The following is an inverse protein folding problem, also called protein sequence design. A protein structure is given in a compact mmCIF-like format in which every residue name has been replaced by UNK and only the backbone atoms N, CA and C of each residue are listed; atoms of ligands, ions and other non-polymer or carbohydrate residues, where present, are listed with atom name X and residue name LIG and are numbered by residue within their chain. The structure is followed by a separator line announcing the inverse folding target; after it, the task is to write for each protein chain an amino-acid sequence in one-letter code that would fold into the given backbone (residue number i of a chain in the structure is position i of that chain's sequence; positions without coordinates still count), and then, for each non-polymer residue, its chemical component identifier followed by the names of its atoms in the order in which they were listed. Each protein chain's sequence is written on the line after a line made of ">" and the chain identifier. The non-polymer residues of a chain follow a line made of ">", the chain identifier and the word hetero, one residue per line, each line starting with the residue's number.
data_IF_705098591315
#
_entry.id   IF_705098591315
#
_cell.length_a   1.000
_cell.length_b   1.000
_cell.length_c   1.000
_cell.angle_alpha   90.00
_cell.angle_beta   90.00
_cell.angle_gamma   90.00
#
_symmetry.space_group_name_H-M   'P 1'
#
loop_
_entity.id
_entity.type
_entity.pdbx_description
1 polymer ?
#
# COMPACT_ATOMS: atom_id res chain seq x y z
N UNK A 1 2.38 24.10 -1.48
CA UNK A 1 2.34 24.23 -2.51
C UNK A 1 0.88 24.30 -3.30
N UNK A 2 0.18 25.25 -3.31
CA UNK A 2 -1.13 24.89 -4.02
C UNK A 2 -1.27 24.14 -4.97
N UNK A 3 -2.38 23.52 -5.05
CA UNK A 3 -2.64 22.17 -5.96
C UNK A 3 -2.53 22.93 -7.64
N UNK A 4 -2.27 22.10 -8.46
CA UNK A 4 -2.00 22.82 -10.02
C UNK A 4 -3.65 22.40 -10.32
N UNK A 5 -4.48 23.82 -11.12
CA UNK A 5 -5.36 24.10 -11.00
C UNK A 5 -5.96 23.17 -12.65
N UNK A 6 -4.82 22.15 -13.19
CA UNK A 6 -5.36 21.55 -13.60
C UNK A 6 -4.58 19.29 -13.21
N UNK A 7 -4.81 19.70 -12.15
CA UNK A 7 -3.99 18.35 -11.68
C UNK A 7 -5.28 17.53 -11.81
N UNK A 8 -5.04 15.99 -12.71
CA UNK A 8 -6.09 15.01 -12.87
C UNK A 8 -6.06 14.41 -11.36
N UNK A 9 -7.10 14.07 -10.74
CA UNK A 9 -7.48 12.78 -9.73
C UNK A 9 -6.26 11.64 -9.48
N UNK A 10 -6.55 11.20 -10.45
CA UNK A 10 -4.94 10.35 -10.50
C UNK A 10 -3.53 10.65 -10.41
N UNK A 11 -3.45 12.09 -11.33
CA UNK A 11 -2.40 12.52 -10.80
C UNK A 11 -1.75 13.02 -9.42
N UNK A 12 -3.30 13.78 -8.61
CA UNK A 12 -3.11 13.98 -7.11
C UNK A 12 -2.84 12.51 -6.38
N UNK A 13 -2.87 11.69 -6.51
CA UNK A 13 -3.28 10.22 -6.08
C UNK A 13 -1.62 9.73 -6.24
N UNK A 14 -1.12 9.60 -7.09
CA UNK A 14 0.40 9.59 -7.43
C UNK A 14 1.18 10.33 -7.02
N UNK A 15 1.01 11.44 -6.80
CA UNK A 15 2.00 12.50 -6.07
C UNK A 15 1.91 12.50 -4.48
N UNK A 16 1.04 12.13 -3.69
CA UNK A 16 0.15 11.93 -2.23
C UNK A 16 1.23 10.32 -2.19
N UNK A 17 1.02 9.41 -2.97
CA UNK A 17 1.92 7.82 -2.71
C UNK A 17 3.60 8.22 -3.11
N UNK A 18 3.40 9.18 -3.81
CA UNK A 18 5.43 9.18 -4.19
C UNK A 18 6.08 10.34 -2.70
N UNK A 19 5.12 10.72 -2.55
CA UNK A 19 5.45 11.58 -1.19
C UNK A 19 5.54 11.06 0.15
N UNK A 20 4.94 9.49 0.01
CA UNK A 20 4.57 9.19 1.53
C UNK A 20 5.69 7.82 1.29
N UNK A 21 6.59 7.58 2.53
CA UNK A 21 6.89 6.01 2.46
C UNK A 21 6.29 5.00 3.28
N UNK A 22 4.87 5.28 3.92
CA UNK A 22 4.06 4.22 4.40
C UNK A 22 2.57 4.63 4.38
N UNK A 23 2.13 3.42 3.91
CA UNK A 23 0.85 3.41 4.09
C UNK A 23 0.24 3.16 5.73
N UNK A 24 -0.80 3.16 5.82
CA UNK A 24 -2.11 2.51 7.04
C UNK A 24 -2.32 1.52 6.36
N UNK A 25 -2.37 -0.68 6.46
CA UNK A 25 -3.00 -1.15 6.17
C UNK A 25 -4.02 -1.87 7.60
N UNK A 26 -5.09 -1.57 6.78
CA UNK A 26 -6.71 -2.10 7.75
C UNK A 26 -6.81 -3.74 7.85
N UNK A 27 -6.77 -4.21 8.10
CA UNK A 27 -7.16 -5.87 8.33
C UNK A 27 -8.05 -6.50 9.26
N UNK A 28 -8.97 -7.47 9.06
CA UNK A 28 -9.22 -7.97 10.29
C UNK A 28 -9.48 -9.44 10.41
N UNK A 29 -9.75 -9.74 11.71
CA UNK A 29 -9.19 -11.29 11.94
C UNK A 29 -10.15 -12.27 11.81
N UNK A 30 -11.06 -13.30 11.84
CA UNK A 30 -11.94 -13.83 11.43
C UNK A 30 -13.09 -13.91 12.16
N UNK A 31 -13.23 -13.01 13.21
CA UNK A 31 -14.48 -12.26 13.75
C UNK A 31 -14.80 -11.78 13.77
N UNK A 32 -14.19 -10.54 12.70
CA UNK A 32 -14.15 -9.14 12.34
C UNK A 32 -13.93 -7.91 13.25
N UNK A 33 -12.56 -8.53 14.20
CA UNK A 33 -12.21 -7.33 15.03
C UNK A 33 -11.08 -6.95 13.79
N UNK A 34 -11.19 -5.31 13.75
CA UNK A 34 -9.84 -4.93 12.86
C UNK A 34 -8.81 -4.48 13.62
N UNK A 35 -7.72 -4.09 12.58
CA UNK A 35 -6.27 -3.86 13.01
C UNK A 35 -6.06 -3.03 11.85
N UNK A 36 -5.42 -1.84 12.64
CA UNK A 36 -4.41 -1.08 11.43
C UNK A 36 -2.77 -1.14 12.04
N UNK A 37 -2.11 -0.92 11.05
CA UNK A 37 -0.74 -0.96 10.98
C UNK A 37 -0.24 0.05 9.96
N UNK A 38 0.87 0.58 10.05
CA UNK A 38 1.82 0.97 8.88
C UNK A 38 2.77 0.01 8.48
N UNK A 39 2.89 0.19 7.33
CA UNK A 39 3.98 -1.34 6.42
C UNK A 39 4.86 0.04 5.33
N UNK A 40 5.50 0.19 5.03
CA UNK A 40 6.25 0.68 4.36
C UNK A 40 6.00 -0.18 2.65
N UNK A 41 6.27 0.60 1.97
CA UNK A 41 4.75 -0.20 1.00
C UNK A 41 5.72 0.60 -0.65
N UNK A 42 5.54 -0.31 -1.37
CA UNK A 42 5.52 -0.16 -2.89
C UNK A 42 4.05 0.13 -3.49
N UNK A 43 4.36 0.89 -5.14
CA UNK A 43 2.72 0.55 -5.84
C UNK A 43 3.19 0.57 -7.64
N UNK A 44 2.22 -0.24 -7.94
CA UNK A 44 2.28 -0.42 -9.53
C UNK A 44 0.93 0.26 -9.92
N UNK A 45 0.73 1.00 -11.08
CA UNK A 45 -0.47 1.59 -12.04
C UNK A 45 -1.60 1.73 -10.60
N UNK A 46 -1.25 2.48 -9.36
CA UNK A 46 -2.52 2.50 -8.48
C UNK A 46 -3.62 1.09 -8.62
N UNK A 47 -2.50 0.09 -8.32
CA UNK A 47 -3.90 -1.27 -9.18
C UNK A 47 -2.97 -2.21 -7.79
N UNK A 48 -2.03 -2.15 -7.91
CA UNK A 48 -1.52 -2.95 -6.60
C UNK A 48 -0.12 -2.46 -5.60
N UNK A 49 -0.27 -2.91 -4.52
CA UNK A 49 0.19 -2.48 -3.69
C UNK A 49 1.35 -3.70 -2.57
N UNK A 50 2.45 -3.23 -2.17
CA UNK A 50 3.42 -4.41 -2.13
C UNK A 50 4.04 -4.03 -0.81
N UNK A 51 4.16 -5.34 0.55
CA UNK A 51 4.59 -4.85 1.27
C UNK A 51 5.21 -5.91 2.00
N UNK A 52 6.62 -5.82 2.45
CA UNK A 52 7.16 -7.28 3.58
C UNK A 52 6.91 -7.08 4.14
N UNK A 53 6.51 -8.10 5.15
CA UNK A 53 6.85 -8.42 6.62
C UNK A 53 6.91 -10.03 7.39
N UNK A 54 7.02 -9.73 8.48
CA UNK A 54 7.10 -10.84 9.31
C UNK A 54 5.67 -11.80 8.78
N UNK A 55 5.57 -12.94 8.77
CA UNK A 55 4.92 -13.94 8.53
C UNK A 55 3.62 -14.12 10.09
N UNK A 56 4.38 -14.26 10.83
CA UNK A 56 3.93 -14.35 12.53
C UNK A 56 3.27 -13.06 12.77
N UNK A 57 3.13 -11.45 12.26
CA UNK A 57 2.58 -10.40 12.42
C UNK A 57 0.76 -10.54 12.24
N UNK A 58 0.18 -9.69 13.21
CA UNK A 58 -1.11 -9.97 13.00
C UNK A 58 -1.71 -9.62 12.35
N UNK A 59 -1.32 -8.57 10.97
CA UNK A 59 -1.56 -8.40 9.99
C UNK A 59 -1.90 -9.02 9.11
N UNK A 60 -0.70 -10.05 9.12
CA UNK A 60 -0.29 -11.22 8.52
C UNK A 60 -0.99 -12.53 8.15
N UNK A 61 -1.37 -12.55 10.02
CA UNK A 61 -2.33 -13.50 10.01
C UNK A 61 -3.70 -13.20 9.85
N UNK A 62 -4.07 -11.94 9.93
CA UNK A 62 -5.35 -11.20 9.71
C UNK A 62 -5.89 -11.77 8.19
N UNK A 63 -4.45 -11.10 7.38
CA UNK A 63 -4.90 -11.55 5.69
C UNK A 63 -4.91 -12.85 5.17
N UNK A 64 -4.20 -13.91 6.33
CA UNK A 64 -4.22 -15.39 5.76
C UNK A 64 -5.67 -15.78 6.32
N UNK A 65 -6.66 -15.11 6.94
CA UNK A 65 -8.05 -15.41 7.32
C UNK A 65 -8.73 -15.07 6.93
N UNK A 66 -8.48 -13.87 6.40
CA UNK A 66 -9.83 -12.34 5.51
C UNK A 66 -8.89 -11.98 4.95
N UNK A 67 -8.87 -11.81 3.45
CA UNK A 67 -8.03 -11.70 2.27
C UNK A 67 -8.58 -9.89 2.00
N UNK A 68 -10.00 -9.68 2.63
CA UNK A 68 -9.81 -8.30 2.25
C UNK A 68 -9.80 -7.08 2.95
N UNK A 69 -9.39 -6.19 2.45
CA UNK A 69 -8.58 -4.78 3.49
C UNK A 69 -8.16 -3.79 3.01
N UNK A 70 -8.60 -2.43 3.58
CA UNK A 70 -8.38 -1.34 2.66
C UNK A 70 -7.22 -0.89 3.16
N UNK A 71 -6.33 0.52 2.62
CA UNK A 71 -5.43 1.18 2.84
C UNK A 71 -5.63 2.47 2.97
N UNK A 72 -4.62 3.45 3.15
CA UNK A 72 -4.66 4.62 3.71
C UNK A 72 -3.33 5.14 3.22
N UNK A 73 -3.07 6.34 2.48
CA UNK A 73 -2.03 6.48 2.43
C UNK A 73 -2.62 7.97 2.19
N UNK A 74 -1.51 9.55 3.59
CA UNK A 74 -1.49 10.77 3.85
C UNK A 74 -0.37 11.39 4.08
N UNK A 75 -0.30 12.47 3.81
CA UNK A 75 0.62 13.32 4.65
C UNK A 75 0.35 14.20 5.99
N UNK A 76 0.98 13.80 6.94
CA UNK A 76 0.07 13.75 8.26
C UNK A 76 0.74 15.46 8.67
N UNK A 77 2.02 15.77 8.37
CA UNK A 77 3.08 16.72 8.37
C UNK A 77 2.22 18.40 7.94
N UNK A 78 1.57 18.32 7.06
CA UNK A 78 0.81 19.30 6.58
C UNK A 78 -0.27 19.92 7.23
N UNK A 79 -0.71 21.48 6.45
CA UNK A 79 -1.29 21.95 7.95
C UNK A 79 -3.04 21.25 7.75
N UNK A 80 -3.77 21.75 9.05
CA UNK A 80 -5.42 21.09 8.74
C UNK A 80 -5.98 22.09 7.74
N UNK A 81 -6.73 21.03 7.27
CA UNK A 81 -7.71 21.54 6.00
C UNK A 81 -6.98 21.01 4.73
N UNK A 82 -5.85 21.18 4.38
CA UNK A 82 -5.28 20.81 3.38
C UNK A 82 -5.10 19.74 2.88
N UNK A 83 -4.99 18.29 4.03
CA UNK A 83 -4.70 17.50 3.46
C UNK A 83 -5.28 16.53 2.34
N UNK A 84 -4.06 15.96 1.64
CA UNK A 84 -5.26 14.99 0.51
C UNK A 84 -4.81 13.49 0.54
N UNK A 85 -5.56 12.50 0.82
CA UNK A 85 -5.46 11.26 1.00
C UNK A 85 -5.94 10.24 -0.32
N UNK A 86 -4.92 8.85 -0.30
CA UNK A 86 -5.41 7.91 -1.65
C UNK A 86 -6.28 7.11 -0.50
N UNK A 87 -7.37 6.25 -0.77
CA UNK A 87 -7.92 5.24 -0.10
C UNK A 87 -8.17 3.62 -1.02
N UNK A 88 -7.96 2.74 -0.47
CA UNK A 88 -7.72 2.04 -1.47
C UNK A 88 -8.62 0.64 -0.52
N UNK A 89 -9.59 0.07 -1.15
CA UNK A 89 -10.57 -1.27 -0.80
C UNK A 89 -9.37 -2.18 -1.38
N UNK A 90 -9.61 -3.38 -1.35
CA UNK A 90 -8.69 -4.76 -2.03
C UNK A 90 -8.74 -5.84 -1.25
N UNK A 91 -7.84 -6.93 -1.73
CA UNK A 91 -7.67 -8.09 -1.60
C UNK A 91 -6.07 -8.53 -1.70
N UNK A 92 -5.81 -8.81 -0.30
CA UNK A 92 -4.35 -9.06 -0.21
C UNK A 92 -4.32 -10.41 -0.09
N UNK A 93 -3.17 -10.71 -0.40
CA UNK A 93 -2.28 -12.34 -0.41
C UNK A 93 -1.14 -12.31 -0.11
N UNK A 94 -0.26 -13.19 0.88
CA UNK A 94 1.32 -13.58 0.72
C UNK A 94 1.35 -13.73 -0.95
N UNK A 95 2.68 -13.51 -1.52
CA UNK A 95 3.17 -14.31 -3.00
C UNK A 95 3.71 -15.41 -2.88
N UNK A 96 2.92 -16.01 -3.78
CA UNK A 96 3.76 -17.67 -4.19
C UNK A 96 4.94 -17.32 -5.09
N UNK A 97 5.96 -18.65 -5.05
CA UNK A 97 6.77 -18.31 -6.15
C UNK A 97 7.16 -17.30 -7.14
N UNK A 98 5.49 -18.17 -8.02
CA UNK A 98 5.62 -17.83 -9.60
C UNK A 98 5.53 -15.91 -9.64
N UNK A 99 4.51 -15.66 -8.53
CA UNK A 99 4.41 -14.11 -8.46
C UNK A 99 5.72 -13.14 -7.92
N UNK A 100 7.03 -14.11 -7.46
CA UNK A 100 7.75 -13.12 -6.96
C UNK A 100 8.39 -12.19 -7.57
N UNK A 101 8.97 -12.86 -8.63
CA UNK A 101 9.56 -11.85 -9.53
C UNK A 101 9.60 -10.51 -9.70
N UNK A 102 8.57 -10.57 -10.70
CA UNK A 102 7.68 -9.48 -10.94
C UNK A 102 7.39 -8.58 -9.69
N UNK A 103 6.87 -8.57 -8.76
CA UNK A 103 6.87 -7.92 -7.53
C UNK A 103 7.84 -8.08 -6.60
N UNK A 104 9.47 -8.28 -6.81
CA UNK A 104 10.42 -7.52 -6.31
C UNK A 104 11.26 -6.55 -7.47
N UNK A 105 10.91 -6.78 -8.55
CA UNK A 105 11.29 -5.89 -9.39
C UNK A 105 10.44 -4.11 -9.24
N UNK A 106 9.84 -4.54 -8.72
CA UNK A 106 8.59 -3.40 -8.44
C UNK A 106 9.07 -2.66 -7.17
N UNK A 107 8.86 -3.70 -6.11
CA UNK A 107 9.23 -3.29 -4.93
C UNK A 107 10.81 -3.15 -4.27
N UNK A 108 11.94 -3.74 -5.45
CA UNK A 108 13.16 -3.42 -5.45
C UNK A 108 13.12 -1.88 -5.89
N UNK A 109 12.77 -1.46 -7.29
CA UNK A 109 12.77 -0.36 -7.92
C UNK A 109 12.49 1.09 -6.83
N UNK A 110 11.37 0.90 -6.11
CA UNK A 110 11.24 1.51 -4.79
C UNK A 110 11.99 1.66 -4.13
N UNK A 111 12.68 0.83 -3.59
CA UNK A 111 13.35 0.54 -2.46
C UNK A 111 15.07 1.30 -2.95
N UNK A 112 15.52 0.67 -3.97
CA UNK A 112 16.82 1.73 -4.58
C UNK A 112 16.49 3.26 -5.01
N UNK A 113 15.20 3.80 -5.26
CA UNK A 113 15.05 4.96 -5.25
C UNK A 113 14.98 5.52 -4.13
N UNK A 114 14.57 4.96 -3.15
CA UNK A 114 14.71 5.37 -1.64
C UNK A 114 16.12 5.14 -0.79
N UNK A 115 17.29 4.73 -1.68
CA UNK A 115 18.75 4.50 -0.87
C UNK A 115 18.37 3.21 -0.33
N UNK A 116 17.59 2.35 -0.39
CA UNK A 116 17.75 1.23 0.19
C UNK A 116 18.08 -0.04 -0.96
N UNK A 117 18.60 -0.64 -0.22
CA UNK A 117 19.15 -2.18 -1.22
C UNK A 117 17.75 -2.72 -1.53
N UNK A 118 17.99 -3.37 -2.65
CA UNK A 118 16.75 -4.60 -3.41
C UNK A 118 16.43 -5.23 -2.01
N UNK A 119 15.23 -6.37 -2.13
CA UNK A 119 15.02 -7.50 -1.56
C UNK A 119 15.17 -8.27 -2.53
N UNK A 120 15.40 -9.58 -2.13
CA UNK A 120 16.22 -10.72 -2.59
C UNK A 120 14.81 -11.87 -2.60
N UNK A 121 14.22 -12.80 -3.72
CA UNK A 121 13.26 -13.76 -3.10
C UNK A 121 14.19 -14.45 -2.18
N UNK A 122 14.92 -15.07 -1.44
CA UNK A 122 15.82 -15.77 -0.31
C UNK A 122 15.38 -14.75 0.63
N UNK A 123 14.84 -13.60 0.63
CA UNK A 123 14.89 -12.60 1.95
C UNK A 123 13.31 -12.88 2.37
N UNK A 124 12.44 -13.85 1.23
CA UNK A 124 10.96 -13.40 1.57
C UNK A 124 10.48 -14.60 1.27
N UNK A 125 11.07 -16.27 1.32
CA UNK A 125 10.91 -17.40 1.16
C UNK A 125 11.95 -18.31 1.79
N UNK A 126 11.23 -19.53 1.83
CA UNK A 126 11.86 -20.62 2.92
C UNK A 126 12.19 -20.03 4.15
N UNK A 127 13.49 -20.61 4.91
CA UNK A 127 13.03 -20.15 6.42
C UNK A 127 13.76 -18.50 6.49
N UNK A 128 13.35 -17.99 5.50
CA UNK A 128 13.29 -16.32 5.73
C UNK A 128 11.95 -16.33 7.33
N UNK A 129 12.07 -14.98 8.13
CA UNK A 129 11.40 -14.46 8.48
C UNK A 129 10.12 -13.44 8.50
N UNK A 130 10.58 -13.19 7.24
CA UNK A 130 9.68 -12.24 5.96
C UNK A 130 8.83 -12.95 4.84
N UNK A 131 7.95 -12.12 4.54
CA UNK A 131 7.39 -12.03 3.14
C UNK A 131 7.15 -11.41 2.38
N UNK A 132 6.75 -11.59 0.80
CA UNK A 132 5.85 -10.49 0.31
C UNK A 132 4.54 -10.55 0.07
N UNK A 133 3.93 -9.44 0.59
CA UNK A 133 2.86 -9.17 0.45
C UNK A 133 2.00 -8.36 -0.97
N UNK A 134 0.45 -9.04 -1.61
CA UNK A 134 0.46 -7.77 -2.27
C UNK A 134 -0.81 -7.60 -2.41
N UNK A 135 -1.74 -6.37 -2.27
CA UNK A 135 -3.07 -5.75 -2.56
C UNK A 135 -3.36 -5.64 -3.54
N UNK A 136 -4.14 -6.19 -4.11
CA UNK A 136 -4.72 -5.90 -5.03
C UNK A 136 -6.28 -5.00 -4.92
N UNK A 137 -5.80 -3.81 -6.01
CA UNK A 137 -7.40 -2.58 -5.49
C UNK A 137 -8.69 -3.07 -6.24
N UNK A 138 -9.67 -3.23 -5.94
CA UNK A 138 -10.35 -3.32 -6.44
C UNK A 138 -11.35 -2.08 -6.57
N UNK A 139 -11.20 -0.97 -5.54
CA UNK A 139 -11.15 0.53 -5.92
C UNK A 139 -10.78 1.40 -5.33
N UNK A 140 -10.38 2.52 -5.83
CA UNK A 140 -9.32 3.58 -5.53
C UNK A 140 -9.64 4.87 -5.63
N UNK A 141 -9.95 5.46 -4.34
CA UNK A 141 -10.12 6.60 -4.40
C UNK A 141 -9.50 7.87 -3.75
N UNK A 142 -9.04 8.92 -4.59
CA UNK A 142 -8.85 10.84 -4.13
C UNK A 142 -9.60 11.29 -3.25
N UNK A 143 -8.96 11.95 -2.17
CA UNK A 143 -9.62 12.99 -1.42
C UNK A 143 -9.37 14.19 -2.17
N UNK A 144 -10.82 14.70 -2.71
CA UNK A 144 -10.09 16.01 -3.42
C UNK A 144 -10.30 17.45 -2.32
N UNK A 145 -10.03 18.75 -2.26
CA UNK A 145 -10.04 19.82 -1.48
C UNK A 145 -11.89 20.17 -1.06
N UNK A 146 -12.58 19.60 -2.13
CA UNK A 146 -13.80 20.04 -0.87
C UNK A 146 -14.32 18.93 -0.25
N UNK A 147 -13.01 18.01 0.39
CA UNK A 147 -13.38 16.52 0.90
C UNK A 147 -14.42 15.51 0.36
N UNK A 148 -14.49 15.55 -0.44
CA UNK A 148 -14.96 14.68 -1.57
C UNK A 148 -14.08 13.34 -2.47
N UNK A 149 -14.44 12.01 -1.84
CA UNK A 149 -13.52 10.86 -2.28
C UNK A 149 -14.11 10.90 -3.59
N UNK A 150 -13.40 10.69 -4.84
CA UNK A 150 -12.95 10.83 -6.33
C UNK A 150 -12.69 9.62 -6.27
N UNK A 151 -13.52 8.53 -7.22
CA UNK A 151 -13.01 7.46 -7.18
C UNK A 151 -11.85 7.40 -8.50
N UNK A 152 -10.73 6.69 -8.64
CA UNK A 152 -10.38 6.65 -10.18
C UNK A 152 -10.73 5.79 -10.77
N UNK A 153 -11.03 4.42 -10.56
CA UNK A 153 -12.16 3.53 -11.37
C UNK A 153 -12.79 2.43 -11.08
#
# INVERSE_FOLDING_TARGET
>A
MPPDTNETPADAARRVIDANSYLTLATADASGRPWATPVWFAEHDLREFFWVSRHETRHSHNIAQRSAVALAVFDSTVEVGSAIAVYVEGEAVELGESELDAALDVYGARSVARGLRPWKASDVTGFAPHRLYRATATQVWVLDPDEQRVPLF
#
